data_IF_970221441584
#
_entry.id   IF_970221441584
#
_cell.length_a   1.000
_cell.length_b   1.000
_cell.length_c   1.000
_cell.angle_alpha   90.00
_cell.angle_beta   90.00
_cell.angle_gamma   90.00
#
_symmetry.space_group_name_H-M   'P 1'
#
loop_
_entity.id
_entity.type
_entity.pdbx_description
1 polymer ?
#
# COMPACT_ATOMS: atom_id res chain seq x y z
N UNK A 1 10.69 20.54 -12.02
CA UNK A 1 10.69 19.34 -10.55
C UNK A 1 11.17 17.73 -11.01
N UNK A 2 11.61 16.97 -10.60
CA UNK A 2 11.99 15.38 -11.19
C UNK A 2 10.40 14.79 -11.06
N UNK A 3 10.21 13.99 -12.11
CA UNK A 3 8.77 13.56 -12.06
C UNK A 3 8.69 12.36 -10.46
N UNK A 4 7.66 12.46 -9.97
CA UNK A 4 7.55 12.09 -8.70
C UNK A 4 7.03 10.37 -9.01
N UNK A 5 7.27 9.41 -8.74
CA UNK A 5 6.72 8.13 -8.88
C UNK A 5 6.50 7.89 -7.85
N UNK A 6 5.10 7.82 -7.39
CA UNK A 6 4.11 7.79 -6.46
C UNK A 6 3.10 7.82 -6.90
N UNK A 7 2.11 6.89 -7.29
CA UNK A 7 0.85 7.00 -8.09
C UNK A 7 -0.32 7.20 -6.51
N UNK A 8 -0.96 9.03 -6.36
CA UNK A 8 -1.23 9.01 -5.20
C UNK A 8 -0.58 9.85 -4.00
N UNK A 9 0.71 9.10 -3.96
CA UNK A 9 1.26 8.88 -2.12
C UNK A 9 2.25 10.62 -3.11
N UNK A 10 2.09 11.31 -3.85
CA UNK A 10 2.77 12.57 -3.65
C UNK A 10 3.61 13.18 -2.84
N UNK A 11 2.93 13.71 -1.97
CA UNK A 11 3.17 14.67 -0.88
C UNK A 11 4.35 14.51 -0.03
N UNK A 12 5.38 15.31 0.26
CA UNK A 12 6.59 14.80 0.53
C UNK A 12 7.15 14.94 2.12
N UNK A 13 5.67 15.02 2.81
CA UNK A 13 6.15 15.33 4.09
C UNK A 13 4.93 14.18 4.86
N UNK A 14 5.12 14.17 6.58
CA UNK A 14 4.02 13.21 7.00
C UNK A 14 3.83 14.07 8.18
N UNK A 15 2.54 14.14 8.40
CA UNK A 15 1.83 15.13 10.22
C UNK A 15 2.97 15.04 11.00
N UNK A 16 2.73 16.12 11.72
CA UNK A 16 3.87 16.16 12.85
C UNK A 16 3.34 15.58 13.67
N UNK A 17 1.90 14.76 13.77
CA UNK A 17 1.58 13.53 15.08
C UNK A 17 2.09 12.06 14.72
N UNK A 18 2.07 12.22 13.56
CA UNK A 18 2.93 10.32 12.86
C UNK A 18 4.25 10.47 12.91
N UNK A 19 4.87 11.46 12.55
CA UNK A 19 6.50 12.00 12.79
C UNK A 19 7.04 11.73 14.07
N UNK A 20 5.92 12.61 15.09
CA UNK A 20 6.52 11.94 16.75
C UNK A 20 6.02 10.65 16.98
N UNK A 21 5.05 10.14 16.28
CA UNK A 21 4.90 9.06 17.01
C UNK A 21 5.75 7.64 16.44
N UNK A 22 6.02 7.89 15.15
CA UNK A 22 7.50 7.06 15.01
C UNK A 22 8.83 7.56 15.32
N UNK A 23 9.16 8.99 15.75
CA UNK A 23 10.38 9.09 16.23
C UNK A 23 10.28 8.32 17.99
N UNK A 24 9.19 7.96 18.55
CA UNK A 24 9.09 7.24 19.59
C UNK A 24 8.98 5.85 19.82
N UNK A 25 9.06 5.24 18.35
CA UNK A 25 8.57 4.00 17.99
C UNK A 25 7.53 3.19 18.14
N UNK A 26 6.59 3.95 18.11
CA UNK A 26 5.04 3.55 18.50
C UNK A 26 4.45 3.10 17.38
N UNK A 27 5.39 3.63 16.11
CA UNK A 27 4.61 3.72 14.51
C UNK A 27 5.83 3.25 14.06
N UNK A 28 5.32 2.33 13.07
CA UNK A 28 6.47 1.54 12.06
C UNK A 28 5.95 2.15 10.55
N UNK A 29 7.15 2.41 9.79
CA UNK A 29 7.20 2.91 8.59
C UNK A 29 7.94 1.84 7.66
N UNK A 30 6.79 1.85 6.83
CA UNK A 30 7.32 0.57 5.53
C UNK A 30 7.69 1.53 3.93
N UNK A 31 8.80 1.41 3.13
CA UNK A 31 8.86 1.87 2.04
C UNK A 31 8.70 1.09 0.74
N UNK A 32 8.22 1.15 -0.13
CA UNK A 32 7.98 0.15 -1.28
C UNK A 32 8.71 0.35 -2.33
N UNK A 33 9.68 0.03 -3.39
CA UNK A 33 10.03 0.35 -4.59
C UNK A 33 9.23 1.33 -5.50
N UNK A 34 10.48 2.06 -5.89
CA UNK A 34 10.03 3.28 -6.57
C UNK A 34 9.37 3.29 -7.85
N UNK A 35 9.26 2.10 -8.80
CA UNK A 35 8.41 1.22 -9.63
C UNK A 35 6.90 1.02 -9.53
N UNK A 36 6.46 0.95 -8.14
CA UNK A 36 5.40 0.46 -7.72
C UNK A 36 4.80 -1.55 -8.14
N UNK A 37 5.60 -1.77 -8.37
CA UNK A 37 4.64 -3.10 -9.19
C UNK A 37 4.65 -3.99 -7.90
N UNK A 38 5.55 -4.19 -6.98
CA UNK A 38 5.17 -4.94 -5.65
C UNK A 38 4.12 -4.71 -5.32
N UNK A 39 3.55 -3.55 -5.21
CA UNK A 39 2.84 -2.73 -4.82
C UNK A 39 0.97 -3.01 -5.38
N UNK A 40 1.25 -2.53 -6.66
CA UNK A 40 0.40 -2.78 -7.75
C UNK A 40 -0.37 -4.40 -7.90
N UNK A 41 1.09 -5.00 -7.61
CA UNK A 41 0.34 -6.30 -7.82
C UNK A 41 0.06 -7.45 -6.48
N UNK A 42 -0.10 -6.96 -5.37
CA UNK A 42 -0.89 -7.06 -4.58
C UNK A 42 -2.60 -6.37 -4.34
N UNK A 43 -2.17 -4.96 -4.98
CA UNK A 43 -3.48 -4.91 -5.47
C UNK A 43 -4.69 -5.71 -6.25
N UNK A 44 -4.04 -6.46 -7.52
CA UNK A 44 -4.63 -7.02 -8.60
C UNK A 44 -4.99 -8.44 -7.49
N UNK A 45 -3.97 -8.93 -6.75
CA UNK A 45 -4.05 -10.42 -6.15
C UNK A 45 -5.60 -9.93 -5.34
N UNK A 46 -5.28 -8.71 -4.61
CA UNK A 46 -6.69 -8.20 -3.65
C UNK A 46 -7.68 -7.97 -4.62
N UNK A 47 -7.90 -7.69 -5.57
CA UNK A 47 -9.23 -7.21 -6.75
C UNK A 47 -9.76 -8.82 -7.02
N UNK A 48 -8.62 -9.35 -7.30
CA UNK A 48 -9.12 -10.84 -7.84
C UNK A 48 -10.08 -11.84 -6.67
N UNK A 49 -8.97 -11.46 -5.99
CA UNK A 49 -10.17 -12.08 -4.30
C UNK A 49 -11.11 -11.43 -4.08
N UNK A 50 -11.39 -10.11 -3.79
CA UNK A 50 -12.40 -9.48 -2.89
C UNK A 50 -13.11 -8.47 -3.88
N UNK A 51 -13.28 -8.77 -5.05
CA UNK A 51 -13.71 -7.81 -6.40
C UNK A 51 -14.21 -6.29 -5.91
N UNK A 52 -13.19 -5.78 -5.35
CA UNK A 52 -13.26 -4.54 -4.66
C UNK A 52 -12.00 -3.82 -5.31
N UNK A 53 -11.97 -2.36 -6.11
CA UNK A 53 -11.11 -1.99 -6.93
C UNK A 53 -10.03 -0.84 -5.90
N UNK A 54 -9.51 -1.19 -5.41
CA UNK A 54 -8.75 -0.17 -4.29
C UNK A 54 -7.93 1.38 -4.48
N UNK A 55 -7.99 2.20 -4.29
CA UNK A 55 -7.39 3.62 -5.02
C UNK A 55 -6.03 2.76 -4.73
N UNK A 56 -4.98 3.59 -5.73
CA UNK A 56 -3.77 3.29 -5.86
C UNK A 56 -2.90 3.65 -4.74
N UNK A 57 -3.23 5.15 -3.02
CA UNK A 57 -2.96 5.10 -2.20
C UNK A 57 -2.93 3.35 -1.18
N UNK A 58 -4.15 3.18 -1.54
CA UNK A 58 -4.67 2.34 -1.00
C UNK A 58 -4.07 0.92 -1.04
N UNK A 59 -3.72 0.91 -2.14
CA UNK A 59 -2.68 -0.48 -2.47
C UNK A 59 -1.51 -0.67 -1.64
N UNK A 60 -0.99 0.47 -1.32
CA UNK A 60 0.22 0.56 0.07
C UNK A 60 -0.20 -0.21 0.94
N UNK A 61 -1.34 0.00 1.47
CA UNK A 61 -1.76 -0.57 2.49
C UNK A 61 -2.31 -2.25 2.48
N UNK A 62 -2.97 -2.25 1.35
CA UNK A 62 -2.90 -3.85 0.96
C UNK A 62 -1.48 -4.46 1.06
N UNK A 63 -0.38 -3.94 0.07
CA UNK A 63 0.38 -4.32 0.37
C UNK A 63 1.33 -4.80 1.57
N UNK A 64 1.27 -4.13 2.30
CA UNK A 64 1.53 -4.59 4.21
C UNK A 64 1.02 -5.05 4.54
N UNK A 65 -0.38 -5.46 4.29
CA UNK A 65 -1.33 -6.28 5.21
C UNK A 65 -0.49 -7.65 4.67
N UNK A 66 -0.66 -7.82 2.92
CA UNK A 66 0.32 -9.11 2.73
C UNK A 66 1.26 -9.54 2.88
N UNK A 67 2.23 -8.35 3.46
CA UNK A 67 3.48 -8.74 3.91
C UNK A 67 2.96 -9.61 5.07
N UNK A 68 2.24 -8.74 6.24
CA UNK A 68 2.54 -9.19 7.66
C UNK A 68 1.50 -10.68 7.53
N UNK A 69 0.63 -10.93 6.77
CA UNK A 69 -0.16 -12.08 6.68
C UNK A 69 1.02 -13.47 6.21
N UNK A 70 2.05 -12.75 5.03
CA UNK A 70 2.87 -13.57 4.79
C UNK A 70 3.40 -14.17 5.98
N UNK A 71 4.15 -13.36 6.78
CA UNK A 71 4.97 -13.39 7.80
C UNK A 71 4.84 -14.20 8.85
N UNK A 72 3.24 -13.86 9.46
CA UNK A 72 2.16 -14.61 10.38
C UNK A 72 2.06 -16.03 9.52
N UNK A 73 2.21 -16.39 8.40
CA UNK A 73 1.83 -17.51 8.00
C UNK A 73 3.22 -18.60 7.88
N UNK A 74 4.36 -18.14 8.06
CA UNK A 74 5.62 -18.06 8.06
C UNK A 74 5.56 -18.76 9.35
N UNK A 75 5.42 -17.75 9.97
CA UNK A 75 5.76 -18.03 11.81
C UNK A 75 5.01 -19.11 11.99
N UNK A 76 3.40 -19.36 11.70
CA UNK A 76 2.45 -20.09 12.22
C UNK A 76 1.84 -19.21 13.43
N UNK A 77 2.18 -18.22 13.40
CA UNK A 77 1.52 -16.90 14.42
C UNK A 77 0.02 -16.80 13.85
N UNK A 78 -0.80 -16.84 14.90
CA UNK A 78 -2.52 -16.11 14.30
C UNK A 78 -2.56 -15.14 14.59
N UNK A 79 -2.62 -14.01 13.56
CA UNK A 79 -3.02 -12.93 13.46
C UNK A 79 -3.90 -12.34 13.27
N UNK A 80 -4.70 -11.50 13.89
CA UNK A 80 -5.69 -10.50 13.49
C UNK A 80 -5.31 -9.29 12.84
N UNK A 81 -5.11 -8.65 11.32
CA UNK A 81 -4.56 -7.58 10.89
C UNK A 81 -5.91 -6.70 10.30
N UNK A 82 -5.57 -5.82 10.28
CA UNK A 82 -6.80 -4.65 10.22
C UNK A 82 -6.20 -3.77 8.99
N UNK A 83 -6.09 -3.56 8.04
CA UNK A 83 -6.33 -2.55 6.92
C UNK A 83 -7.09 -1.18 6.40
N UNK A 84 -6.79 -0.01 6.73
CA UNK A 84 -7.14 0.79 6.19
C UNK A 84 -7.75 0.54 4.78
N UNK A 85 -8.14 0.61 3.99
CA UNK A 85 -8.83 0.70 2.46
C UNK A 85 -9.61 2.24 2.90
N UNK A 86 -8.03 3.46 2.36
CA UNK A 86 -8.90 4.93 2.18
C UNK A 86 -9.50 4.90 1.12
N UNK A 87 -9.84 4.52 -0.08
CA UNK A 87 -10.82 4.72 -0.66
C UNK A 87 -10.70 3.85 -2.14
N UNK A 88 -12.05 3.62 -2.79
CA UNK A 88 -11.67 3.02 -3.87
C UNK A 88 -10.86 3.35 -5.22
N UNK A 89 -10.92 2.65 -6.27
CA UNK A 89 -10.00 3.39 -7.77
C UNK A 89 -10.42 3.54 -9.25
N UNK A 90 -11.74 3.51 -9.14
CA UNK A 90 -12.90 3.49 -10.62
C UNK A 90 -12.44 4.52 -11.41
N UNK A 91 -11.76 5.78 -10.80
CA UNK A 91 -11.25 6.58 -11.51
C UNK A 91 -9.59 6.72 -11.82
N UNK A 92 -8.93 5.58 -11.64
CA UNK A 92 -7.28 5.40 -11.46
C UNK A 92 -6.93 4.20 -12.16
N UNK A 93 -7.82 4.23 -13.11
CA UNK A 93 -7.34 2.28 -13.78
C UNK A 93 -6.48 2.73 -14.57
N UNK A 94 -5.92 4.22 -15.10
CA UNK A 94 -5.01 4.44 -15.86
C UNK A 94 -3.40 4.19 -15.28
N UNK A 95 -3.26 4.50 -13.24
CA UNK A 95 -2.33 4.03 -13.03
C UNK A 95 -2.43 2.61 -12.65
N UNK A 96 -3.26 2.06 -12.65
CA UNK A 96 -3.06 0.47 -12.88
C UNK A 96 -2.75 -0.34 -14.04
N UNK A 97 -2.85 0.57 -15.29
CA UNK A 97 -2.73 0.29 -16.66
C UNK A 97 -0.81 0.32 -16.96
N UNK A 98 -0.74 1.65 -16.57
CA UNK A 98 0.95 2.13 -16.37
C UNK A 98 1.51 1.32 -15.89
N UNK A 99 1.57 0.93 -14.47
CA UNK A 99 2.42 0.29 -13.61
C UNK A 99 2.62 -1.35 -13.92
N UNK A 100 1.24 -1.88 -14.05
CA UNK A 100 0.83 -3.68 -14.61
C UNK A 100 1.14 -3.62 -15.99
N UNK A 101 1.42 -2.93 -16.93
CA UNK A 101 1.46 -2.82 -18.28
C UNK A 101 0.32 -4.14 -18.76
N UNK A 102 -1.01 -3.25 -18.55
CA UNK A 102 -2.33 -4.11 -19.05
C UNK A 102 -3.27 -2.70 -19.41
#
# INVERSE_FOLDING_TARGET
MPSIWAEGLRYHMAAPIISYLKSKGLVEAVAYPRDEKAVFEAARVFIQAEGFIPAPESSYAIRAMVDEALKAKASGDERVIVANISGHGFLDLEAYGKVLGV
#
